data_IF_063026073235
#
_entry.id   IF_063026073235
#
_cell.length_a   1.000
_cell.length_b   1.000
_cell.length_c   1.000
_cell.angle_alpha   90.00
_cell.angle_beta   90.00
_cell.angle_gamma   90.00
#
_symmetry.space_group_name_H-M   'P 1'
#
loop_
_entity.id
_entity.type
_entity.pdbx_description
1 polymer ?
#
# COMPACT_ATOMS: atom_id res chain seq x y z
N UNK A 1 -5.37 -10.00 -26.03
CA UNK A 1 -5.91 -9.53 -25.07
C UNK A 1 -6.12 -8.20 -25.32
N UNK A 2 -6.80 -7.69 -24.73
CA UNK A 2 -7.33 -5.57 -24.22
C UNK A 2 -6.23 -4.60 -25.00
N UNK A 3 -5.00 -5.67 -24.51
CA UNK A 3 -3.45 -4.48 -24.94
C UNK A 3 -3.32 -4.32 -26.49
N UNK A 4 -3.93 -5.73 -27.60
CA UNK A 4 -3.90 -5.23 -28.58
C UNK A 4 -4.81 -4.10 -29.28
N UNK A 5 -5.95 -3.76 -28.79
CA UNK A 5 -7.20 -2.51 -28.90
C UNK A 5 -6.75 -1.66 -28.95
N UNK A 6 -5.77 -1.18 -27.44
CA UNK A 6 -5.30 0.21 -26.73
C UNK A 6 -3.91 0.29 -26.33
N UNK A 7 -3.42 1.65 -27.59
CA UNK A 7 -2.30 1.65 -27.58
C UNK A 7 -1.82 2.71 -26.63
N UNK A 8 -2.34 3.42 -26.11
CA UNK A 8 -1.97 4.16 -25.42
C UNK A 8 -2.17 3.25 -23.50
N UNK A 9 -1.36 2.97 -23.01
CA UNK A 9 -1.06 2.57 -22.23
C UNK A 9 -1.58 3.02 -20.52
N UNK A 10 -2.04 4.10 -20.46
CA UNK A 10 -2.59 4.69 -19.27
C UNK A 10 -3.99 4.51 -19.33
N UNK A 11 -4.47 4.70 -20.51
CA UNK A 11 -5.64 4.21 -20.58
C UNK A 11 -6.09 3.33 -20.91
N UNK A 12 -5.18 1.74 -21.19
CA UNK A 12 -4.64 0.46 -20.83
C UNK A 12 -5.12 0.73 -19.30
N UNK A 13 -4.71 1.02 -18.26
CA UNK A 13 -4.32 0.65 -17.00
C UNK A 13 -5.56 1.53 -16.44
N UNK A 14 -5.99 2.41 -16.98
CA UNK A 14 -7.44 3.10 -16.15
C UNK A 14 -8.79 1.93 -16.46
N UNK A 15 -9.00 1.55 -17.19
CA UNK A 15 -9.81 0.17 -17.72
C UNK A 15 -9.50 -0.89 -17.05
N UNK A 16 -8.10 -1.17 -16.94
CA UNK A 16 -8.03 -2.48 -16.15
C UNK A 16 -8.57 -2.34 -14.59
N UNK A 17 -8.33 -1.25 -14.15
CA UNK A 17 -8.46 -0.95 -12.51
C UNK A 17 -10.11 -0.98 -12.42
N UNK A 18 -10.88 0.07 -13.72
CA UNK A 18 -12.32 -0.02 -13.27
C UNK A 18 -13.06 -1.60 -13.66
N UNK A 19 -11.89 -2.23 -14.52
CA UNK A 19 -12.74 -3.59 -14.95
C UNK A 19 -12.77 -4.55 -13.57
N UNK A 20 -11.51 -4.03 -13.08
CA UNK A 20 -11.16 -4.85 -11.02
C UNK A 20 -11.84 -4.55 -10.22
N UNK A 21 -12.58 -3.16 -10.78
CA UNK A 21 -13.29 -2.45 -8.96
C UNK A 21 -14.41 -3.03 -9.76
N UNK A 22 -15.09 -3.13 -10.99
CA UNK A 22 -16.37 -4.16 -11.39
C UNK A 22 -16.60 -5.36 -10.90
N UNK A 23 -15.79 -6.32 -11.50
CA UNK A 23 -15.37 -7.61 -10.71
C UNK A 23 -15.77 -7.67 -9.47
N UNK A 24 -14.97 -7.08 -8.32
CA UNK A 24 -14.81 -7.13 -7.06
C UNK A 24 -15.86 -6.53 -6.34
N UNK A 25 -16.87 -5.61 -6.60
CA UNK A 25 -18.21 -5.42 -6.61
C UNK A 25 -19.45 -6.41 -7.09
N UNK A 26 -19.39 -7.17 -7.79
CA UNK A 26 -19.84 -8.40 -8.86
C UNK A 26 -19.33 -8.82 -7.85
N UNK A 27 -18.54 -9.65 -7.33
CA UNK A 27 -18.10 -10.80 -6.42
C UNK A 27 -18.90 -10.20 -4.91
N UNK A 28 -18.66 -9.16 -4.33
CA UNK A 28 -19.14 -8.95 -3.08
C UNK A 28 -20.36 -9.30 -3.09
N UNK A 29 -21.33 -8.72 -4.08
CA UNK A 29 -22.86 -8.93 -4.34
C UNK A 29 -23.43 -10.31 -4.60
N UNK A 30 -22.30 -11.16 -5.33
CA UNK A 30 -22.76 -12.65 -5.74
C UNK A 30 -22.54 -13.31 -3.89
N UNK A 31 -21.75 -13.21 -3.36
CA UNK A 31 -21.79 -13.63 -2.11
C UNK A 31 -22.41 -13.14 -1.12
N UNK A 32 -23.61 -12.46 -1.80
CA UNK A 32 -24.75 -11.96 -0.53
C UNK A 32 -23.75 -10.91 0.48
N UNK A 33 -22.29 -10.46 0.47
CA UNK A 33 -22.23 -9.31 1.41
C UNK A 33 -22.90 -7.58 1.42
N UNK A 34 -22.93 -7.37 2.06
CA UNK A 34 -23.26 -5.70 2.34
C UNK A 34 -21.78 -4.90 2.30
N UNK A 35 -22.21 -4.71 1.05
CA UNK A 35 -20.67 -3.57 0.76
C UNK A 35 -20.32 -2.43 1.61
N UNK A 36 -21.19 -2.07 2.16
CA UNK A 36 -20.85 -0.76 3.44
C UNK A 36 -19.84 -1.48 4.44
N UNK A 37 -20.70 -2.18 5.20
CA UNK A 37 -20.03 -3.02 5.94
C UNK A 37 -19.29 -4.09 5.83
N UNK A 38 -19.04 -4.52 4.85
CA UNK A 38 -17.53 -5.70 4.37
C UNK A 38 -16.52 -4.95 4.53
N UNK A 39 -16.53 -3.69 3.66
CA UNK A 39 -15.60 -2.97 2.83
C UNK A 39 -15.08 -1.59 3.85
N UNK A 40 -15.92 -1.91 5.09
CA UNK A 40 -15.83 -0.60 6.84
C UNK A 40 -15.87 0.48 6.09
N UNK A 41 -16.74 0.99 4.91
CA UNK A 41 -16.70 2.79 4.62
C UNK A 41 -17.80 3.19 6.00
N UNK A 42 -16.85 3.67 6.75
CA UNK A 42 -17.09 4.45 7.81
C UNK A 42 -16.63 6.10 7.79
N UNK A 43 -16.87 6.99 7.91
CA UNK A 43 -16.19 8.68 8.36
C UNK A 43 -14.90 8.60 8.23
N UNK A 44 -14.17 9.60 8.62
CA UNK A 44 -12.85 9.22 9.41
C UNK A 44 -12.74 10.18 10.16
N UNK A 45 -12.36 10.45 11.63
CA UNK A 45 -12.37 11.59 12.42
C UNK A 45 -11.48 12.41 11.85
N UNK A 46 -11.68 13.73 11.90
CA UNK A 46 -10.93 14.70 11.25
C UNK A 46 -9.54 14.91 11.35
N UNK A 47 -9.13 14.94 12.93
CA UNK A 47 -7.72 14.51 13.21
C UNK A 47 -7.25 13.23 12.83
N UNK A 48 -7.94 12.35 12.88
CA UNK A 48 -7.03 10.96 12.14
C UNK A 48 -6.63 11.46 10.41
N UNK A 49 -7.60 12.09 10.04
CA UNK A 49 -7.64 12.59 8.40
C UNK A 49 -6.44 13.24 8.09
N UNK A 50 -5.54 14.32 9.12
CA UNK A 50 -4.66 14.73 9.02
C UNK A 50 -3.19 14.09 9.54
N UNK A 51 -3.53 13.01 10.41
CA UNK A 51 -2.43 12.28 11.02
C UNK A 51 -2.31 10.69 10.31
N UNK A 52 -2.88 10.67 9.00
CA UNK A 52 -3.14 9.70 7.85
C UNK A 52 -1.68 10.35 6.98
N UNK A 53 -2.45 11.21 6.35
CA UNK A 53 -1.72 12.22 5.62
C UNK A 53 -0.32 12.30 5.89
N UNK A 54 0.16 12.59 7.48
CA UNK A 54 1.00 12.54 7.76
C UNK A 54 2.05 10.99 7.85
N UNK A 55 1.46 10.12 8.26
CA UNK A 55 2.04 8.92 8.34
C UNK A 55 2.23 8.29 6.87
N UNK A 56 1.60 8.46 6.00
CA UNK A 56 2.13 8.77 4.29
C UNK A 56 3.55 9.33 3.66
N UNK A 57 3.69 10.09 4.81
CA UNK A 57 5.22 10.82 4.82
C UNK A 57 6.35 10.04 5.35
N UNK A 58 5.82 10.29 6.82
CA UNK A 58 7.05 9.28 7.73
C UNK A 58 7.10 7.73 7.53
N UNK A 59 6.60 7.35 6.43
CA UNK A 59 6.52 5.90 6.36
C UNK A 59 7.84 5.59 5.06
N UNK A 60 7.83 6.74 4.53
CA UNK A 60 8.99 6.28 3.23
C UNK A 60 10.14 6.42 3.23
N UNK A 61 11.04 6.98 4.57
CA UNK A 61 11.89 6.48 5.06
C UNK A 61 12.56 5.24 4.86
N UNK A 62 11.18 4.49 5.61
CA UNK A 62 11.18 3.24 6.12
C UNK A 62 11.46 2.47 4.43
N UNK A 63 10.43 2.46 3.02
CA UNK A 63 9.59 1.79 2.08
C UNK A 63 11.28 1.96 1.30
N UNK A 64 11.91 3.63 1.37
CA UNK A 64 13.08 3.91 0.74
C UNK A 64 14.50 3.01 0.99
N UNK A 65 14.37 2.38 2.25
CA UNK A 65 14.96 1.79 2.82
C UNK A 65 15.05 0.46 2.73
N UNK A 66 14.15 -0.70 2.64
CA UNK A 66 13.48 -1.46 1.78
C UNK A 66 13.73 -1.81 0.45
N UNK A 67 13.52 -0.37 -0.08
CA UNK A 67 14.27 -0.27 -1.99
C UNK A 67 15.37 -0.20 -2.03
N UNK A 68 16.15 -0.09 -0.98
CA UNK A 68 17.56 -0.21 -1.42
C UNK A 68 18.14 -1.19 -1.31
N UNK A 69 17.94 -1.98 -0.20
CA UNK A 69 18.28 -3.45 0.53
C UNK A 69 17.56 -4.66 -1.12
N UNK A 70 16.77 -4.06 -1.42
CA UNK A 70 16.24 -4.66 -2.53
C UNK A 70 16.75 -4.61 -3.64
N UNK A 71 17.36 -3.43 -4.00
CA UNK A 71 18.05 -3.30 -5.12
C UNK A 71 19.55 -4.06 -5.00
N UNK A 72 19.84 -4.77 -3.87
CA UNK A 72 21.27 -5.77 -4.12
C UNK A 72 21.03 -6.98 -4.63
N UNK A 73 19.51 -7.17 -4.58
CA UNK A 73 19.33 -8.71 -5.21
C UNK A 73 18.45 -8.54 -6.53
N UNK A 74 17.39 -7.17 -6.55
CA UNK A 74 16.65 -6.92 -7.91
C UNK A 74 17.01 -5.61 -8.35
N UNK A 75 16.53 -5.81 -10.01
CA UNK A 75 16.96 -4.48 -10.66
C UNK A 75 16.00 -3.74 -10.93
N UNK A 76 16.40 -2.41 -10.59
CA UNK A 76 15.24 -1.60 -10.13
C UNK A 76 14.87 -1.31 -11.99
N UNK A 77 13.78 -1.67 -12.38
CA UNK A 77 12.43 -2.06 -13.39
C UNK A 77 11.58 -0.35 -12.92
N UNK A 78 10.91 0.19 -12.13
CA UNK A 78 9.89 0.88 -12.25
C UNK A 78 10.57 2.48 -12.06
N UNK A 79 11.92 2.62 -11.58
CA UNK A 79 12.05 4.01 -11.41
C UNK A 79 11.66 5.20 -12.65
N UNK A 80 12.43 4.51 -13.76
CA UNK A 80 12.66 4.82 -15.38
C UNK A 80 11.07 4.60 -15.93
N UNK A 81 10.33 3.69 -15.93
CA UNK A 81 8.69 3.71 -16.14
C UNK A 81 7.87 4.73 -15.86
N UNK A 82 8.41 5.00 -14.53
CA UNK A 82 7.24 6.02 -13.43
C UNK A 82 7.79 7.91 -14.13
N UNK A 83 9.24 7.72 -14.32
CA UNK A 83 9.42 9.05 -14.62
C UNK A 83 9.34 9.72 -16.06
N UNK A 84 9.34 8.33 -16.84
CA UNK A 84 8.44 8.60 -17.91
C UNK A 84 7.19 9.23 -18.13
N UNK A 85 6.21 8.13 -17.28
CA UNK A 85 4.78 8.73 -17.18
C UNK A 85 4.91 10.25 -16.86
N UNK A 86 5.28 10.15 -15.07
CA UNK A 86 4.75 11.24 -14.76
C UNK A 86 5.81 12.95 -15.87
N UNK A 87 6.35 12.61 -16.59
CA UNK A 87 7.12 13.47 -17.40
C UNK A 87 6.40 13.59 -18.75
N UNK A 88 5.23 12.54 -19.26
CA UNK A 88 4.56 12.74 -20.04
C UNK A 88 3.26 13.37 -20.08
N UNK A 89 1.96 13.51 -18.54
CA UNK A 89 1.61 13.92 -18.08
C UNK A 89 0.97 13.61 -16.52
N UNK A 90 1.59 14.89 -16.30
CA UNK A 90 1.66 14.27 -14.66
C UNK A 90 -0.20 14.01 -14.23
N UNK A 91 -1.08 14.62 -14.44
CA UNK A 91 -2.56 15.01 -13.93
C UNK A 91 -2.66 13.06 -14.20
N UNK A 92 -2.88 12.30 -15.59
CA UNK A 92 -3.10 11.08 -15.75
C UNK A 92 -2.25 10.20 -14.75
N UNK A 93 -0.63 10.41 -14.75
CA UNK A 93 -0.29 9.60 -14.00
C UNK A 93 -0.44 9.62 -12.26
N UNK A 94 -1.29 10.55 -11.84
CA UNK A 94 -1.73 11.00 -10.51
C UNK A 94 -2.71 10.21 -10.69
N UNK A 95 -3.91 10.27 -11.64
CA UNK A 95 -5.32 9.25 -11.73
C UNK A 95 -4.71 7.77 -11.90
N UNK A 96 -3.77 7.23 -12.71
CA UNK A 96 -3.58 5.79 -12.84
C UNK A 96 -2.67 5.27 -11.91
N UNK A 97 -1.59 5.70 -11.31
CA UNK A 97 -0.63 5.58 -10.34
C UNK A 97 -1.15 5.72 -8.79
N UNK A 98 -2.08 6.83 -8.52
CA UNK A 98 -2.11 6.84 -7.35
C UNK A 98 -3.45 7.05 -6.53
N UNK A 99 -4.46 7.71 -7.33
CA UNK A 99 -5.83 7.57 -7.25
C UNK A 99 -6.53 5.57 -7.22
N UNK A 100 -6.40 5.79 -9.07
CA UNK A 100 -7.30 4.01 -9.18
C UNK A 100 -6.64 2.95 -8.23
N UNK A 101 -5.31 2.81 -8.09
CA UNK A 101 -4.56 1.77 -7.40
C UNK A 101 -5.08 1.92 -5.47
N UNK A 102 -5.02 3.64 -5.13
CA UNK A 102 -5.12 3.39 -3.92
C UNK A 102 -6.48 3.20 -3.66
N UNK A 103 -7.87 3.46 -4.30
CA UNK A 103 -9.07 3.13 -4.42
C UNK A 103 -9.37 1.21 -4.51
N UNK A 104 -8.84 0.84 -5.86
CA UNK A 104 -9.19 -0.53 -6.09
C UNK A 104 -8.30 -1.47 -5.14
N UNK A 105 -7.05 -1.30 -5.49
CA UNK A 105 -6.32 -1.92 -4.34
C UNK A 105 -6.72 -2.28 -3.22
N UNK A 106 -6.74 -0.93 -2.93
CA UNK A 106 -7.14 -1.24 -1.24
C UNK A 106 -8.89 -1.99 -1.22
N UNK A 107 -9.81 -1.71 -2.03
CA UNK A 107 -10.79 -2.55 -2.19
C UNK A 107 -10.95 -4.03 -1.99
N UNK A 108 -9.93 -4.32 -2.84
CA UNK A 108 -9.67 -5.83 -3.11
C UNK A 108 -8.94 -6.71 -1.86
N UNK A 109 -7.71 -5.69 -1.67
CA UNK A 109 -6.71 -6.39 -0.95
C UNK A 109 -7.49 -6.14 1.07
N UNK A 110 -7.79 -4.86 1.34
CA UNK A 110 -8.25 -4.28 2.46
C UNK A 110 -9.95 -5.32 2.82
N UNK A 111 -10.61 -4.56 1.97
CA UNK A 111 -11.94 -4.37 1.58
C UNK A 111 -12.40 -6.09 1.58
N UNK A 112 -12.11 -6.50 0.80
CA UNK A 112 -12.22 -8.36 0.61
C UNK A 112 -11.08 -9.25 0.72
N UNK A 113 -9.91 -9.45 1.02
CA UNK A 113 -8.94 -10.43 0.99
C UNK A 113 -8.94 -10.17 2.71
N UNK A 114 -8.77 -8.95 3.56
CA UNK A 114 -8.26 -9.08 5.09
C UNK A 114 -10.28 -9.11 5.48
N UNK A 115 -10.54 -8.40 4.97
CA UNK A 115 -12.11 -8.76 5.82
C UNK A 115 -12.55 -10.27 6.08
N UNK A 116 -12.17 -11.35 4.88
CA UNK A 116 -12.28 -12.58 5.02
C UNK A 116 -11.77 -13.21 6.50
N UNK A 117 -10.35 -12.95 6.36
CA UNK A 117 -9.71 -13.56 7.26
C UNK A 117 -9.49 -12.43 8.75
N UNK A 118 -9.99 -11.52 9.08
CA UNK A 118 -9.71 -11.00 10.38
C UNK A 118 -10.84 -11.30 11.46
N UNK A 119 -11.75 -12.01 10.80
CA UNK A 119 -12.55 -12.64 12.56
C UNK A 119 -12.12 -13.52 12.88
N UNK A 120 -10.80 -14.08 12.43
CA UNK A 120 -10.55 -15.38 13.01
C UNK A 120 -9.10 -14.76 13.49
N UNK A 121 -8.35 -14.14 13.14
CA UNK A 121 -7.16 -13.78 13.44
C UNK A 121 -6.74 -12.40 12.61
N UNK A 122 -6.85 -11.13 12.83
CA UNK A 122 -6.55 -9.92 12.45
C UNK A 122 -4.83 -10.12 12.23
N UNK A 123 -4.24 -10.57 13.14
CA UNK A 123 -2.52 -10.26 12.50
C UNK A 123 -2.56 -11.06 11.53
N UNK A 124 -2.92 -12.58 11.57
CA UNK A 124 -2.31 -13.25 10.19
C UNK A 124 -3.45 -12.41 8.74
N UNK A 125 -4.50 -12.04 9.11
CA UNK A 125 -5.16 -11.12 8.22
C UNK A 125 -4.69 -10.35 7.74
N UNK A 126 -3.83 -9.43 8.69
CA UNK A 126 -3.15 -8.48 7.76
C UNK A 126 -1.75 -8.71 6.90
N UNK A 127 -0.85 -9.53 8.02
CA UNK A 127 -0.29 -10.61 6.92
C UNK A 127 -0.65 -10.97 5.61
N UNK A 128 -1.53 -12.11 5.69
CA UNK A 128 -1.82 -12.60 4.10
C UNK A 128 -2.12 -11.52 3.71
N UNK A 129 -3.00 -10.36 3.72
CA UNK A 129 -3.18 -9.34 3.11
C UNK A 129 -2.06 -8.71 2.00
N UNK A 130 -1.37 -8.39 2.99
CA UNK A 130 0.04 -7.71 2.76
C UNK A 130 0.57 -8.60 1.84
N UNK A 131 0.75 -9.76 1.91
CA UNK A 131 1.60 -10.71 0.93
C UNK A 131 0.87 -10.54 -0.21
N UNK A 132 -0.30 -10.98 -0.38
CA UNK A 132 -1.26 -11.13 -1.98
C UNK A 132 -0.70 -9.59 -2.25
N UNK A 133 -0.90 -8.42 -1.88
CA UNK A 133 -1.12 -6.96 -1.81
C UNK A 133 0.31 -6.99 -2.60
N UNK A 134 1.88 -7.71 -1.80
CA UNK A 134 2.97 -7.59 -2.42
C UNK A 134 3.01 -8.56 -3.64
N UNK A 135 2.59 -9.54 -3.88
CA UNK A 135 2.73 -10.57 -5.10
C UNK A 135 2.09 -9.71 -6.20
N UNK A 136 1.08 -9.50 -5.96
CA UNK A 136 0.17 -8.87 -6.99
C UNK A 136 1.17 -7.38 -7.75
N UNK A 137 2.13 -7.05 -7.47
CA UNK A 137 2.96 -6.08 -8.38
C UNK A 137 3.83 -6.92 -9.41
N UNK A 138 4.17 -7.81 -9.31
CA UNK A 138 4.40 -8.94 -10.17
C UNK A 138 6.21 -8.56 -10.06
N UNK A 139 6.53 -8.08 -9.04
CA UNK A 139 7.95 -7.58 -9.18
C UNK A 139 8.59 -7.44 -8.20
N UNK A 140 9.65 -8.01 -7.86
CA UNK A 140 10.36 -8.73 -6.16
C UNK A 140 11.00 -7.88 -5.98
N UNK A 141 11.02 -6.17 -6.57
CA UNK A 141 11.68 -5.24 -5.83
C UNK A 141 10.64 -4.53 -5.21
N UNK A 142 9.52 -4.61 -5.87
CA UNK A 142 8.02 -3.69 -5.54
C UNK A 142 7.44 -4.46 -4.39
N UNK A 143 7.64 -5.81 -4.56
CA UNK A 143 7.03 -6.44 -3.46
C UNK A 143 7.71 -6.46 -1.99
N UNK A 144 9.04 -5.64 -2.39
CA UNK A 144 9.49 -5.62 -0.73
C UNK A 144 8.69 -4.90 -0.13
N UNK A 145 8.86 -3.79 -0.53
CA UNK A 145 8.07 -2.38 -0.41
C UNK A 145 6.87 -2.28 0.14
N UNK A 146 5.83 -2.97 -1.18
CA UNK A 146 4.71 -2.99 -1.25
C UNK A 146 4.49 -3.94 -0.08
N UNK A 147 4.54 -5.24 0.70
CA UNK A 147 4.79 -6.25 1.78
C UNK A 147 4.03 -5.57 2.96
N UNK A 148 5.18 -4.73 2.85
CA UNK A 148 5.88 -3.76 4.17
C UNK A 148 4.44 -2.42 4.10
N UNK A 149 4.34 -2.00 3.44
CA UNK A 149 2.82 -0.84 3.07
C UNK A 149 1.30 -2.00 3.54
N UNK A 150 1.66 -3.05 2.93
CA UNK A 150 0.42 -4.16 2.90
C UNK A 150 0.22 -4.22 4.62
N UNK A 151 1.10 -3.89 5.09
CA UNK A 151 1.10 -4.29 6.87
C UNK A 151 0.75 -3.34 7.16
N UNK A 152 1.10 -1.85 7.20
CA UNK A 152 0.74 -0.42 7.75
C UNK A 152 -0.49 -0.12 7.42
N UNK A 153 -0.60 -0.43 6.10
CA UNK A 153 -2.36 -0.12 5.97
C UNK A 153 -3.71 -1.09 6.87
N UNK A 154 -2.80 -2.32 6.52
CA UNK A 154 -3.83 -3.27 7.65
C UNK A 154 -3.50 -3.34 9.01
N UNK A 155 -2.86 -2.13 9.72
CA UNK A 155 -2.96 -1.59 11.14
C UNK A 155 -3.77 -0.60 10.70
N UNK A 156 -3.80 0.12 10.22
CA UNK A 156 -4.24 1.75 9.51
C UNK A 156 -6.19 1.70 9.44
N UNK A 157 -6.38 0.70 8.71
CA UNK A 157 -7.56 0.36 8.79
C UNK A 157 -7.84 -0.35 10.18
N UNK A 158 -7.73 -1.46 10.86
CA UNK A 158 -7.70 -1.25 12.27
C UNK A 158 -8.05 -0.19 13.27
N UNK A 159 -7.16 0.75 13.10
CA UNK A 159 -6.73 1.51 14.08
C UNK A 159 -7.83 2.71 13.50
N UNK A 160 -8.02 2.84 12.60
CA UNK A 160 -9.25 3.91 12.10
C UNK A 160 -11.01 2.99 11.80
N UNK A 161 -11.17 2.08 11.73
CA UNK A 161 -12.20 1.23 11.36
C UNK A 161 -12.95 1.52 9.79
N UNK A 162 -12.01 2.32 9.47
CA UNK A 162 -12.77 2.83 8.05
C UNK A 162 -11.71 2.21 6.82
N UNK A 163 -12.08 1.57 5.82
CA UNK A 163 -11.03 1.78 4.48
C UNK A 163 -10.39 2.83 4.32
N UNK A 164 -11.32 3.94 4.14
CA UNK A 164 -10.90 5.50 3.76
C UNK A 164 -9.74 5.59 4.24
N UNK A 165 -9.47 5.37 5.46
CA UNK A 165 -7.85 5.67 5.60
C UNK A 165 -6.83 4.73 5.05
N UNK A 166 -7.01 3.71 4.76
CA UNK A 166 -6.04 3.13 4.16
C UNK A 166 -6.18 3.43 2.53
N UNK A 167 -6.88 3.91 1.77
CA UNK A 167 -7.28 4.83 0.93
C UNK A 167 -6.38 5.31 0.73
N UNK A 168 -6.63 6.72 1.24
CA UNK A 168 -5.92 8.07 1.91
C UNK A 168 -4.65 8.10 2.25
N UNK A 169 -3.65 6.89 2.87
CA UNK A 169 -2.51 7.12 3.55
C UNK A 169 -1.99 6.48 1.83
N UNK A 170 -2.72 5.42 1.02
CA UNK A 170 -2.05 4.59 -0.24
C UNK A 170 -1.91 5.75 -1.68
N UNK A 171 -3.41 6.78 -1.69
CA UNK A 171 -3.39 8.11 -2.81
C UNK A 171 -2.24 8.86 -2.18
N UNK A 172 -1.99 9.60 -1.05
CA UNK A 172 -0.81 10.44 -0.59
C UNK A 172 0.23 9.50 -1.04
N UNK A 173 0.66 8.13 -0.39
CA UNK A 173 1.85 7.66 -0.67
C UNK A 173 2.56 7.53 -2.21
N UNK A 174 1.31 7.29 -3.14
CA UNK A 174 1.93 7.05 -4.50
C UNK A 174 1.82 8.90 -5.34
N UNK A 175 0.51 9.42 -4.67
CA UNK A 175 0.70 10.99 -5.41
C UNK A 175 1.52 11.42 -4.88
N UNK A 176 2.21 11.54 -4.11
CA UNK A 176 3.01 12.97 -3.35
C UNK A 176 4.83 12.04 -3.86
N UNK A 177 4.86 10.77 -4.16
CA UNK A 177 5.58 9.95 -4.95
C UNK A 177 6.41 10.59 -6.29
N UNK A 178 4.79 10.47 -7.11
CA UNK A 178 4.58 11.08 -8.80
C UNK A 178 5.21 12.78 -8.92
N UNK A 179 4.79 13.61 -8.05
CA UNK A 179 4.55 14.89 -7.86
C UNK A 179 6.34 14.97 -7.11
N UNK A 180 7.08 14.42 -6.20
CA UNK A 180 8.26 14.37 -6.30
C UNK A 180 9.19 14.36 -7.05
N UNK A 181 8.85 13.28 -7.90
CA UNK A 181 10.04 12.81 -9.23
C UNK A 181 9.71 14.03 -10.30
N UNK A 182 8.28 14.72 -10.15
CA UNK A 182 7.92 15.73 -11.45
C UNK A 182 9.06 16.68 -11.12
N UNK A 183 8.83 17.39 -9.75
CA UNK A 183 9.18 18.31 -9.18
C UNK A 183 11.17 18.54 -9.29
N UNK A 184 11.80 17.09 -9.07
CA UNK A 184 12.87 17.12 -9.31
C UNK A 184 13.29 16.74 -10.46
N UNK A 185 12.85 16.18 -11.59
CA UNK A 185 12.76 15.98 -12.69
C UNK A 185 13.02 17.23 -14.16
N UNK A 186 12.41 18.68 -13.14
CA UNK A 186 12.62 20.17 -13.53
C UNK A 186 13.33 20.61 -12.97
N UNK A 187 14.47 20.03 -12.04
CA UNK A 187 16.02 20.73 -11.36
C UNK A 187 17.25 20.51 -12.10
N UNK A 188 18.65 20.80 -12.55
CA UNK A 188 19.30 20.26 -12.54
C UNK A 188 20.07 19.24 -11.67
N UNK A 189 19.64 18.81 -10.95
CA UNK A 189 20.25 18.17 -9.83
C UNK A 189 19.66 16.75 -10.91
N UNK A 190 18.25 16.69 -11.08
CA UNK A 190 18.03 15.79 -11.54
C UNK A 190 18.87 14.94 -13.34
N UNK A 191 19.23 15.99 -13.83
CA UNK A 191 19.87 16.28 -15.25
C UNK A 191 21.44 15.46 -15.26
N UNK A 192 21.63 16.17 -13.46
CA UNK A 192 23.00 16.07 -13.25
C UNK A 192 22.96 14.54 -12.45
N UNK A 193 21.91 13.84 -12.15
CA UNK A 193 21.88 12.51 -11.32
C UNK A 193 21.79 11.17 -12.61
N UNK A 194 20.80 12.33 -13.21
CA UNK A 194 20.80 11.12 -14.68
C UNK A 194 21.68 10.88 -15.40
N UNK A 195 22.59 11.66 -15.78
CA UNK A 195 23.83 12.01 -16.73
C UNK A 195 25.03 11.11 -15.58
N UNK A 196 25.15 10.79 -14.37
CA UNK A 196 25.79 10.07 -13.89
C UNK A 196 25.22 8.55 -13.65
N UNK A 197 24.14 8.11 -13.39
CA UNK A 197 23.51 7.32 -13.82
C UNK A 197 23.53 6.17 -15.38
N UNK A 198 23.63 6.91 -16.35
CA UNK A 198 23.69 6.69 -17.36
C UNK A 198 25.62 6.00 -17.52
N UNK A 199 26.13 6.43 -16.71
CA UNK A 199 27.71 5.99 -16.87
C UNK A 199 28.15 4.64 -15.93
N UNK A 200 27.70 3.55 -15.84
CA UNK A 200 27.49 2.30 -14.68
C UNK A 200 26.30 2.76 -14.03
N UNK A 201 25.28 2.31 -13.44
CA UNK A 201 24.26 1.98 -12.75
C UNK A 201 24.95 1.19 -12.11
N UNK A 202 25.47 2.27 -10.04
CA UNK A 202 26.17 2.02 -9.63
C UNK A 202 25.55 1.18 -8.40
N UNK A 203 25.98 -0.33 -8.46
CA UNK A 203 25.55 -0.73 -7.35
C UNK A 203 25.32 0.36 -6.18
N UNK A 204 24.29 -0.33 -5.61
CA UNK A 204 23.65 0.62 -4.97
C UNK A 204 24.77 0.54 -3.16
N UNK A 205 25.50 1.57 -2.75
CA UNK A 205 26.57 1.57 -2.39
C UNK A 205 26.19 1.08 -0.67
N UNK A 206 26.85 0.00 -0.32
CA UNK A 206 26.71 0.11 1.05
C UNK A 206 26.35 1.30 2.16
N UNK A 207 27.53 1.99 1.88
CA UNK A 207 27.05 3.11 2.35
C UNK A 207 26.20 4.24 2.76
N UNK A 208 25.62 3.95 1.22
CA UNK A 208 23.96 4.58 1.27
C UNK A 208 22.99 4.03 1.71
N UNK A 209 23.18 2.46 2.21
CA UNK A 209 21.86 1.57 2.98
C UNK A 209 22.53 2.35 4.25
N UNK A 210 23.76 2.35 4.73
CA UNK A 210 24.21 2.81 6.21
C UNK A 210 23.92 4.24 6.61
N UNK A 211 23.63 5.11 5.78
CA UNK A 211 23.65 6.74 6.04
C UNK A 211 21.72 6.56 5.95
N UNK A 212 21.29 5.71 5.56
CA UNK A 212 19.44 5.68 5.35
C UNK A 212 18.98 5.29 6.35
N UNK A 213 19.71 4.51 7.81
CA UNK A 213 19.36 3.60 8.48
C UNK A 213 18.64 4.23 9.48
N UNK A 214 19.22 6.23 9.85
CA UNK A 214 18.84 6.39 11.33
C UNK A 214 17.55 7.16 10.61
N UNK A 215 17.26 8.01 9.60
CA UNK A 215 15.66 8.15 8.86
C UNK A 215 14.73 6.78 8.88
N UNK A 216 15.39 5.85 8.37
CA UNK A 216 14.17 4.46 8.33
C UNK A 216 13.47 4.68 9.84
N UNK A 217 14.22 4.44 10.65
CA UNK A 217 14.39 4.36 12.12
C UNK A 217 13.37 5.23 12.96
N UNK A 218 13.65 6.53 12.21
CA UNK A 218 12.92 7.85 13.01
C UNK A 218 11.46 7.33 12.15
N UNK A 219 11.36 7.04 11.11
CA UNK A 219 10.05 7.19 10.15
C UNK A 219 9.13 6.70 10.81
N UNK A 220 10.04 4.78 11.07
CA UNK A 220 9.45 3.38 12.08
C UNK A 220 8.65 4.07 13.04
N UNK A 221 9.50 4.56 14.15
CA UNK A 221 9.02 4.88 15.36
C UNK A 221 7.86 6.09 15.42
N UNK A 222 8.28 7.30 14.55
CA UNK A 222 7.01 7.81 13.91
C UNK A 222 5.53 7.40 13.48
N UNK A 223 5.83 6.53 12.77
CA UNK A 223 4.76 5.73 11.91
C UNK A 223 3.89 4.78 13.03
N UNK A 224 4.59 4.55 13.73
CA UNK A 224 4.09 3.16 14.65
C UNK A 224 3.21 4.01 15.84
N UNK A 225 3.56 5.33 16.50
CA UNK A 225 3.15 6.32 17.36
C UNK A 225 1.72 7.37 16.63
N UNK A 226 2.29 7.21 15.35
CA UNK A 226 0.70 8.23 14.05
C UNK A 226 -0.20 7.08 14.74
N UNK A 227 0.35 5.51 14.22
CA UNK A 227 -1.00 4.87 14.21
C UNK A 227 -1.48 4.29 15.26
N UNK A 228 -1.06 4.71 16.88
CA UNK A 228 -1.05 4.59 17.94
C UNK A 228 -2.35 5.49 18.24
N UNK A 229 -1.73 6.81 17.56
CA UNK A 229 -2.47 7.97 17.85
C UNK A 229 -4.04 7.82 17.10
N UNK A 230 -4.10 8.02 16.13
CA UNK A 230 -4.83 7.31 14.83
C UNK A 230 -5.94 6.30 15.76
N UNK A 231 -5.65 5.14 16.70
CA UNK A 231 -6.27 4.12 17.20
C UNK A 231 -7.20 4.93 18.65
N UNK A 232 -6.46 5.85 19.08
CA UNK A 232 -6.74 6.33 20.31
C UNK A 232 -7.87 7.52 19.96
N UNK A 233 -7.55 8.53 18.84
CA UNK A 233 -8.80 8.92 18.62
C UNK A 233 -10.18 8.39 18.04
N UNK A 234 -9.99 6.98 17.30
CA UNK A 234 -11.14 6.47 16.99
C UNK A 234 -11.43 5.43 17.83
N UNK A 235 -11.16 5.29 19.42
CA UNK A 235 -11.31 4.40 20.49
C UNK A 235 -11.36 3.09 19.87
N UNK A 236 -10.16 2.65 19.34
CA UNK A 236 -9.83 1.46 18.56
C UNK A 236 -8.83 1.05 19.26
N UNK A 237 -7.84 1.95 20.38
CA UNK A 237 -6.77 1.27 20.28
C UNK A 237 -6.99 0.52 21.80
N UNK A 238 -8.19 0.57 22.93
CA UNK A 238 -8.56 -0.65 23.61
C UNK A 238 -8.95 -2.14 23.03
N UNK A 239 -8.83 -1.90 21.46
CA UNK A 239 -9.55 -3.45 20.83
C UNK A 239 -7.82 -4.18 20.70
N UNK A 240 -6.92 -2.77 19.67
CA UNK A 240 -5.65 -3.62 18.94
C UNK A 240 -5.07 -3.64 20.68
N UNK A 241 -4.69 -3.83 21.39
CA UNK A 241 -4.39 -4.25 22.50
C UNK A 241 -4.60 -5.87 22.93
N UNK A 242 -5.84 -5.83 22.68
CA UNK A 242 -6.17 -7.35 23.05
C UNK A 242 -5.95 -8.28 22.33
N UNK A 243 -5.11 -7.92 21.21
CA UNK A 243 -4.31 -9.03 20.25
C UNK A 243 -3.28 -9.23 20.93
N UNK A 244 -2.43 -8.48 21.39
CA UNK A 244 -1.36 -8.87 22.13
C UNK A 244 -1.82 -10.14 24.38
N UNK A 245 -3.06 -9.92 24.41
CA UNK A 245 -3.70 -10.67 25.21
C UNK A 245 -3.80 -12.10 25.01
N UNK A 246 -3.24 -13.59 25.76
CA UNK A 246 -3.45 -14.69 25.15
C UNK A 246 -4.57 -15.40 25.78
N UNK A 247 -5.51 -14.78 26.36
CA UNK A 247 -6.60 -14.64 26.98
C UNK A 247 -8.05 -14.17 26.20
N UNK A 248 -7.66 -13.18 25.23
CA UNK A 248 -8.39 -12.95 24.42
C UNK A 248 -8.30 -13.44 23.41
N UNK A 249 -7.22 -13.83 22.96
CA UNK A 249 -6.90 -14.86 21.63
C UNK A 249 -7.54 -15.77 21.33
N UNK A 250 -7.43 -16.57 22.93
CA UNK A 250 -8.08 -18.17 22.78
C UNK A 250 -9.66 -17.84 23.10
N UNK A 251 -10.54 -16.63 23.27
CA UNK A 251 -12.15 -16.45 22.81
C UNK A 251 -12.24 -16.07 21.34
N UNK A 252 -11.27 -15.78 20.60
CA UNK A 252 -11.22 -15.85 19.26
C UNK A 252 -11.80 -16.93 18.53
N UNK A 253 -12.90 -17.40 17.34
CA UNK A 253 -13.11 -18.36 16.91
C UNK A 253 -12.80 -19.13 16.31
N UNK A 254 -12.17 -20.45 16.64
CA UNK A 254 -11.75 -21.19 16.58
C UNK A 254 -12.16 -21.42 15.18
N UNK A 255 -12.37 -20.91 14.06
CA UNK A 255 -12.66 -21.24 13.02
C UNK A 255 -11.88 -22.27 12.32
N UNK A 256 -11.59 -23.12 12.01
CA UNK A 256 -10.95 -24.31 11.54
C UNK A 256 -10.27 -23.18 10.56
N UNK A 257 -8.99 -23.02 10.31
CA UNK A 257 -8.25 -22.26 9.50
C UNK A 257 -8.91 -22.22 8.46
N UNK A 258 -9.17 -20.97 7.45
CA UNK A 258 -9.20 -20.86 6.86
C UNK A 258 -8.34 -21.94 5.74
N UNK A 259 -8.89 -23.07 5.95
CA UNK A 259 -8.00 -23.92 4.89
C UNK A 259 -8.62 -24.10 3.52
N UNK A 260 -8.03 -25.22 2.93
CA UNK A 260 -8.06 -25.53 0.97
C UNK A 260 -9.76 -24.73 0.82
N UNK A 261 -10.76 -24.78 1.66
CA UNK A 261 -11.82 -23.90 1.32
C UNK A 261 -11.58 -22.79 1.19
N UNK A 262 -10.88 -21.65 1.75
CA UNK A 262 -10.56 -20.26 1.38
C UNK A 262 -10.36 -20.02 -0.33
N UNK A 263 -9.10 -21.14 -1.13
CA UNK A 263 -9.00 -20.79 -2.45
C UNK A 263 -9.62 -21.70 -3.04
N UNK A 264 -10.31 -22.51 -2.83
CA UNK A 264 -11.74 -23.01 -3.92
C UNK A 264 -13.31 -22.29 -3.91
N UNK A 265 -12.93 -21.06 -2.95
CA UNK A 265 -14.06 -20.24 -2.57
C UNK A 265 -13.84 -18.52 -3.57
N UNK A 266 -11.96 -18.52 -4.01
CA UNK A 266 -11.66 -17.19 -4.37
C UNK A 266 -11.76 -18.03 -6.11
#
# INVERSE_FOLDING_TARGET
>A
GLRFFITDSDLFTGLFYVILLAATLIYLKICGDDIKTTLRIHPIHIGSFFLIILLAFTIRPVAGFITLIANLFFKDMTTTTMTQKVMQNLSLSILTTAFLPGLVEETIFRGVVYSRVRKANPIKGILLSALFFGIAHMNFQQFCYAFFLGIVFGFLIEASDSILSSMTAHMVFNGSSLLLTYLLSKTDIFNTAANTASGNVSSTDLTTIIASIPMALIGLVLSILLIIAIAYLNGRLGYMKTWFYKQYRASWPKEKSAGFSFFAAV
#
